data_IF_719553187138
#
_entry.id   IF_719553187138
#
_cell.length_a   1.000
_cell.length_b   1.000
_cell.length_c   1.000
_cell.angle_alpha   90.00
_cell.angle_beta   90.00
_cell.angle_gamma   90.00
#
_symmetry.space_group_name_H-M   'P 1'
#
loop_
_entity.id
_entity.type
_entity.pdbx_description
1 polymer ?
#
# COMPACT_ATOMS: atom_id res chain seq x y z
N UNK A 1 25.80 -15.18 -20.26
CA UNK A 1 24.09 -15.05 -19.56
C UNK A 1 24.41 -13.89 -18.70
N UNK A 2 23.65 -12.95 -18.89
CA UNK A 2 23.87 -11.51 -17.51
C UNK A 2 22.67 -11.94 -16.94
N UNK A 3 23.54 -12.42 -15.94
CA UNK A 3 22.43 -12.33 -14.24
C UNK A 3 21.59 -11.45 -14.42
N UNK A 4 20.47 -11.73 -14.43
CA UNK A 4 19.05 -11.01 -14.09
C UNK A 4 19.50 -10.03 -12.93
N UNK A 5 19.49 -8.61 -12.68
CA UNK A 5 19.97 -7.99 -11.22
C UNK A 5 18.60 -8.03 -10.54
N UNK A 6 18.73 -8.40 -8.92
CA UNK A 6 17.89 -8.96 -8.07
C UNK A 6 16.82 -7.52 -8.14
N UNK A 7 15.51 -8.47 -8.33
CA UNK A 7 14.75 -7.31 -7.82
C UNK A 7 14.36 -7.30 -5.84
N UNK A 8 13.30 -6.54 -5.51
CA UNK A 8 13.18 -6.26 -4.54
C UNK A 8 11.83 -5.85 -3.81
N UNK A 9 11.23 -5.96 -2.54
CA UNK A 9 9.92 -6.03 -2.83
C UNK A 9 9.90 -5.13 -1.43
N UNK A 10 10.40 -3.86 -1.38
CA UNK A 10 10.59 -3.09 0.21
C UNK A 10 9.41 -2.50 0.43
N UNK A 11 8.16 -2.29 0.03
CA UNK A 11 7.09 -2.18 0.42
C UNK A 11 6.09 -2.70 1.06
N UNK A 12 6.75 -4.23 0.88
CA UNK A 12 5.68 -5.56 1.36
C UNK A 12 4.99 -6.00 0.07
N UNK A 13 3.97 -6.75 0.95
CA UNK A 13 2.70 -7.14 0.03
C UNK A 13 1.19 -6.77 0.47
N UNK A 14 0.05 -6.33 -0.55
CA UNK A 14 -1.17 -6.26 0.01
C UNK A 14 -2.21 -6.69 -0.68
N UNK A 15 -3.36 -6.98 -0.34
CA UNK A 15 -4.69 -7.82 -0.70
C UNK A 15 -6.09 -6.20 -0.19
N UNK A 16 -6.70 -6.20 -0.99
CA UNK A 16 -7.45 -5.11 -0.93
C UNK A 16 -8.80 -5.41 -1.62
N UNK A 17 -9.84 -4.27 -1.43
CA UNK A 17 -11.36 -4.70 -1.58
C UNK A 17 -11.76 -5.77 -2.42
N UNK A 18 -11.66 -6.47 -0.93
CA UNK A 18 -12.07 -8.29 -1.25
C UNK A 18 -14.12 -8.26 -1.65
N UNK A 19 -14.03 -9.56 -2.50
CA UNK A 19 -15.37 -9.45 -2.98
C UNK A 19 -15.51 -11.11 -2.96
N UNK A 20 -16.95 -11.59 -2.95
CA UNK A 20 -17.54 -12.85 -2.60
C UNK A 20 -16.13 -13.77 -3.83
N UNK A 21 -16.18 -13.27 -4.85
CA UNK A 21 -14.77 -14.02 -6.01
C UNK A 21 -13.63 -13.82 -6.43
N UNK A 22 -13.44 -12.82 -5.74
CA UNK A 22 -12.21 -12.17 -6.13
C UNK A 22 -11.65 -11.15 -4.99
N UNK A 23 -10.35 -10.33 -5.15
CA UNK A 23 -9.71 -10.03 -4.42
C UNK A 23 -8.10 -8.92 -4.97
N UNK A 24 -8.05 -7.71 -4.92
CA UNK A 24 -6.68 -7.22 -5.10
C UNK A 24 -5.65 -7.67 -4.14
N UNK A 25 -4.66 -7.52 -5.35
CA UNK A 25 -3.60 -8.40 -5.19
C UNK A 25 -2.30 -7.14 -5.08
N UNK A 26 -1.98 -6.65 -4.05
CA UNK A 26 -0.73 -5.65 -4.70
C UNK A 26 0.81 -5.58 -4.28
N UNK A 27 1.83 -5.27 -5.12
CA UNK A 27 3.28 -5.10 -4.11
C UNK A 27 3.71 -4.04 -5.30
N UNK A 28 5.20 -3.30 -4.72
CA UNK A 28 6.13 -3.20 -5.63
C UNK A 28 6.78 -3.56 -5.99
N UNK A 29 7.92 -2.89 -7.79
CA UNK A 29 8.99 -3.82 -7.57
C UNK A 29 10.03 -2.73 -7.34
N UNK A 30 11.44 -2.90 -6.93
CA UNK A 30 12.31 -2.39 -7.70
C UNK A 30 13.62 -2.99 -8.26
N UNK A 31 14.36 -2.52 -8.67
CA UNK A 31 15.29 -3.16 -9.20
C UNK A 31 16.32 -2.69 -8.35
N UNK A 32 17.47 -4.21 -8.30
CA UNK A 32 18.20 -3.56 -7.35
C UNK A 32 19.73 -3.17 -8.19
N UNK A 33 19.82 -2.61 -9.22
CA UNK A 33 20.80 -2.22 -9.75
C UNK A 33 20.68 -0.20 -9.84
N UNK A 34 19.29 -0.44 -9.55
CA UNK A 34 19.03 1.16 -9.66
C UNK A 34 18.73 1.38 -11.40
N UNK A 35 18.67 0.88 -12.53
CA UNK A 35 17.91 0.52 -13.50
C UNK A 35 16.54 1.09 -13.51
N UNK A 36 15.84 2.29 -13.30
CA UNK A 36 14.27 2.97 -12.88
C UNK A 36 14.03 3.01 -14.06
N UNK A 37 14.36 2.54 -15.69
CA UNK A 37 14.01 2.65 -17.22
C UNK A 37 13.27 1.23 -17.64
N UNK A 38 13.77 0.08 -16.83
CA UNK A 38 13.60 -1.04 -17.41
C UNK A 38 11.81 -1.48 -16.71
N UNK A 39 11.23 -1.60 -17.97
CA UNK A 39 9.34 -2.58 -17.34
C UNK A 39 10.18 -3.99 -16.46
N UNK A 40 9.41 -4.32 -15.68
CA UNK A 40 9.69 -5.25 -14.62
C UNK A 40 8.41 -6.42 -14.89
N UNK A 41 8.86 -7.46 -14.60
CA UNK A 41 8.03 -8.28 -14.71
C UNK A 41 7.72 -9.04 -13.70
N UNK A 42 6.72 -9.82 -13.20
CA UNK A 42 6.49 -10.77 -12.24
C UNK A 42 5.58 -12.02 -11.72
N UNK A 43 5.66 -13.12 -11.74
CA UNK A 43 4.44 -14.45 -11.61
C UNK A 43 3.65 -14.05 -10.02
N UNK A 44 2.57 -14.12 -10.05
CA UNK A 44 1.50 -13.95 -8.61
C UNK A 44 1.16 -14.91 -8.67
N UNK A 45 0.77 -15.46 -7.61
CA UNK A 45 0.10 -16.78 -7.35
C UNK A 45 -0.68 -16.36 -6.23
N UNK A 46 -2.27 -17.49 -6.32
CA UNK A 46 -2.63 -17.65 -4.93
C UNK A 46 -2.86 -19.21 -4.71
N UNK A 47 -3.39 -19.54 -3.63
CA UNK A 47 -3.24 -20.69 -2.93
C UNK A 47 -4.10 -21.01 -2.06
N UNK A 48 -4.60 -22.32 -1.60
CA UNK A 48 -5.23 -22.55 0.19
C UNK A 48 -4.21 -22.47 0.92
N UNK A 49 -3.11 -22.85 0.60
CA UNK A 49 -1.61 -23.50 1.62
C UNK A 49 -0.94 -22.77 1.33
N UNK A 50 -0.05 -22.36 2.57
CA UNK A 50 1.23 -21.66 2.90
C UNK A 50 2.63 -21.94 2.21
N UNK A 51 2.19 -23.20 1.59
CA UNK A 51 3.49 -23.59 1.21
C UNK A 51 3.33 -23.87 -0.60
N UNK A 52 2.02 -23.67 -1.14
CA UNK A 52 1.24 -23.11 -2.43
C UNK A 52 1.38 -24.54 -3.34
N UNK A 53 1.10 -25.78 -2.50
CA UNK A 53 0.86 -27.01 -2.87
C UNK A 53 -0.39 -26.99 -3.58
N UNK A 54 -1.39 -26.34 -2.88
CA UNK A 54 -2.81 -26.36 -3.47
C UNK A 54 -3.05 -24.78 -4.39
N UNK A 55 -2.49 -24.90 -5.00
CA UNK A 55 -2.36 -23.64 -6.25
C UNK A 55 -4.16 -23.24 -7.05
N UNK A 56 -4.57 -22.45 -6.86
CA UNK A 56 -5.73 -21.88 -6.84
C UNK A 56 -5.96 -20.90 -8.38
N UNK A 57 -4.72 -19.85 -8.26
CA UNK A 57 -4.96 -18.70 -9.36
C UNK A 57 -3.52 -18.48 -9.14
N UNK A 58 -3.00 -18.21 -10.72
CA UNK A 58 -2.16 -17.69 -10.76
C UNK A 58 -1.66 -16.74 -12.67
N UNK A 59 -0.89 -15.99 -12.51
CA UNK A 59 -0.40 -15.53 -13.66
C UNK A 59 0.81 -14.53 -13.72
N UNK A 60 0.86 -13.86 -15.12
CA UNK A 60 1.77 -12.71 -15.03
C UNK A 60 1.50 -11.47 -15.31
N UNK A 61 2.42 -10.40 -14.67
CA UNK A 61 1.87 -8.96 -14.48
C UNK A 61 3.41 -8.32 -14.92
N UNK A 62 3.48 -7.30 -15.23
CA UNK A 62 3.91 -5.94 -15.79
C UNK A 62 3.97 -4.54 -15.05
N UNK A 63 4.94 -4.26 -14.71
CA UNK A 63 5.29 -2.42 -14.46
C UNK A 63 6.10 -2.02 -14.90
N UNK A 64 6.20 -0.55 -15.08
CA UNK A 64 7.30 0.60 -15.00
C UNK A 64 7.16 1.67 -14.57
N UNK A 65 7.96 2.70 -14.56
CA UNK A 65 8.02 3.85 -14.01
C UNK A 65 7.29 4.65 -13.93
N UNK A 66 5.84 4.45 -14.96
CA UNK A 66 5.00 5.13 -15.34
C UNK A 66 3.67 4.80 -13.91
N UNK A 67 3.79 3.90 -13.41
CA UNK A 67 3.12 3.16 -12.64
C UNK A 67 3.41 2.77 -11.08
N UNK A 68 4.87 3.82 -10.88
CA UNK A 68 6.01 3.62 -9.92
C UNK A 68 6.22 2.13 -9.63
N UNK A 69 6.44 1.70 -10.22
CA UNK A 69 6.61 0.33 -10.39
C UNK A 69 5.55 -0.96 -9.43
N UNK A 70 4.50 0.03 -9.26
CA UNK A 70 3.26 -0.96 -8.42
C UNK A 70 2.65 -2.00 -9.53
N UNK A 71 1.99 -3.26 -8.89
CA UNK A 71 1.23 -3.74 -9.28
C UNK A 71 0.22 -3.94 -8.98
N UNK A 72 -1.07 -4.19 -9.41
CA UNK A 72 -2.55 -3.82 -8.88
C UNK A 72 -2.72 -5.56 -9.55
N UNK A 73 -3.42 -6.67 -9.08
CA UNK A 73 -3.95 -7.99 -9.78
C UNK A 73 -5.04 -7.53 -8.83
N UNK A 74 -6.61 -8.30 -10.45
CA UNK A 74 -7.58 -8.55 -9.92
C UNK A 74 -7.81 -10.09 -9.85
N UNK A 75 -7.68 -10.63 -8.76
CA UNK A 75 -7.12 -12.00 -8.64
C UNK A 75 -8.85 -12.79 -8.45
N UNK A 76 -9.60 -13.24 -9.87
CA UNK A 76 -10.50 -13.73 -9.97
C UNK A 76 -11.06 -14.81 -9.95
N UNK A 77 -11.88 -15.30 -9.26
CA UNK A 77 -12.31 -17.08 -9.54
C UNK A 77 -12.31 -18.14 -8.59
N UNK A 78 -11.81 -17.24 -7.45
CA UNK A 78 -11.94 -17.59 -5.77
C UNK A 78 -13.05 -17.83 -5.08
N UNK A 79 -13.20 -18.87 -4.28
CA UNK A 79 -14.58 -19.12 -3.62
C UNK A 79 -15.00 -18.34 -2.16
N UNK A 80 -15.92 -17.89 -2.62
CA UNK A 80 -16.31 -16.86 -1.28
C UNK A 80 -16.18 -17.35 0.18
N UNK A 81 -16.08 -17.05 1.10
CA UNK A 81 -15.49 -16.69 2.47
C UNK A 81 -14.59 -18.27 2.52
N UNK A 82 -13.53 -17.68 1.73
CA UNK A 82 -12.54 -18.36 1.63
C UNK A 82 -11.29 -17.66 2.27
N UNK A 83 -10.32 -18.02 3.01
CA UNK A 83 -8.70 -17.67 3.40
C UNK A 83 -8.05 -18.38 2.15
N UNK A 84 -6.81 -17.33 1.56
CA UNK A 84 -6.22 -17.92 0.55
C UNK A 84 -4.51 -17.49 1.39
N UNK A 85 -3.72 -17.98 0.48
CA UNK A 85 -2.02 -17.47 0.89
C UNK A 85 -1.87 -16.52 -1.03
N UNK A 86 -1.05 -15.80 -0.63
CA UNK A 86 -0.69 -15.05 -2.11
C UNK A 86 0.87 -14.59 -1.93
N UNK A 87 1.79 -14.58 -3.01
CA UNK A 87 2.90 -14.13 -3.02
C UNK A 87 2.97 -13.68 -4.64
N UNK A 88 4.44 -12.87 -4.92
CA UNK A 88 4.95 -12.41 -6.37
C UNK A 88 6.26 -12.86 -6.54
N UNK A 89 6.32 -13.38 -7.26
CA UNK A 89 8.15 -13.49 -7.97
C UNK A 89 8.30 -13.11 -9.00
N UNK A 90 9.69 -12.64 -9.05
CA UNK A 90 10.60 -11.51 -9.83
C UNK A 90 11.60 -11.81 -9.76
N UNK A 91 12.28 -12.24 -11.20
CA UNK A 91 13.88 -12.30 -11.04
C UNK A 91 14.08 -13.40 -10.26
N UNK A 92 13.40 -14.37 -10.14
CA UNK A 92 13.40 -15.58 -9.25
C UNK A 92 13.77 -15.71 -7.36
N UNK A 93 12.93 -14.06 -7.09
CA UNK A 93 13.27 -13.86 -5.89
C UNK A 93 11.57 -13.74 -5.54
N UNK A 94 11.34 -14.27 -4.26
CA UNK A 94 10.11 -14.20 -3.88
C UNK A 94 9.75 -13.26 -2.95
N UNK A 95 8.84 -12.54 -3.01
CA UNK A 95 7.97 -12.02 -1.86
C UNK A 95 7.82 -12.19 -0.51
N UNK A 96 7.35 -11.56 0.76
CA UNK A 96 7.05 -12.45 1.69
C UNK A 96 5.86 -12.60 1.16
N UNK A 97 5.06 -14.04 2.15
CA UNK A 97 3.53 -14.39 1.91
C UNK A 97 2.67 -13.80 2.78
N UNK A 98 1.64 -13.69 1.86
CA UNK A 98 0.63 -12.27 2.56
C UNK A 98 -0.58 -13.85 3.24
N UNK A 99 -1.49 -13.20 3.52
CA UNK A 99 -2.95 -13.62 3.68
C UNK A 99 -4.18 -12.62 3.53
N UNK A 100 -5.11 -13.47 2.75
CA UNK A 100 -6.15 -12.67 2.26
C UNK A 100 -7.33 -13.72 2.51
N UNK A 101 -8.92 -12.79 2.23
CA UNK A 101 -9.66 -13.15 2.06
C UNK A 101 -10.85 -13.27 1.63
N UNK A 102 -11.49 -13.67 1.17
CA UNK A 102 -12.95 -13.31 -0.19
C UNK A 102 -13.88 -13.23 1.45
N UNK A 103 -15.12 -12.48 0.33
CA UNK A 103 -16.10 -11.76 1.17
C UNK A 103 -17.16 -12.90 1.67
N UNK A 104 -18.11 -13.41 2.36
CA UNK A 104 -19.07 -14.06 2.14
C UNK A 104 -20.07 -14.10 1.39
N UNK A 105 -20.95 -14.90 0.77
CA UNK A 105 -22.28 -14.57 0.08
C UNK A 105 -23.02 -15.23 1.34
N UNK A 106 -24.32 -13.73 1.45
CA UNK A 106 -25.90 -14.28 2.37
C UNK A 106 -25.19 -13.96 3.98
N UNK A 107 -25.97 -14.27 4.71
CA UNK A 107 -25.88 -13.90 6.22
C UNK A 107 -24.58 -14.94 6.75
N UNK A 108 -23.77 -14.04 7.57
CA UNK A 108 -23.09 -14.90 8.45
C UNK A 108 -23.41 -14.33 9.64
N UNK A 109 -22.65 -15.41 11.08
CA UNK A 109 -23.48 -15.35 12.57
C UNK A 109 -21.97 -14.01 13.40
N UNK A 110 -20.94 -13.77 12.30
CA UNK A 110 -19.70 -13.39 12.78
C UNK A 110 -19.05 -13.03 11.46
N UNK A 111 -18.83 -11.35 11.49
CA UNK A 111 -17.71 -10.98 10.52
C UNK A 111 -16.79 -9.47 11.37
N UNK A 112 -15.70 -9.94 11.53
CA UNK A 112 -14.74 -8.69 12.50
C UNK A 112 -13.77 -8.05 11.51
N UNK A 113 -14.52 -6.75 11.97
CA UNK A 113 -13.62 -5.57 11.17
C UNK A 113 -12.50 -5.32 12.14
N UNK A 114 -11.51 -4.38 11.30
CA UNK A 114 -10.15 -3.85 12.22
C UNK A 114 -10.74 -2.21 11.38
N UNK A 115 -10.86 -1.48 12.09
CA UNK A 115 -11.21 -0.16 12.24
C UNK A 115 -10.16 1.27 12.39
N UNK A 116 -9.25 1.06 11.80
CA UNK A 116 -8.29 2.43 11.79
C UNK A 116 -8.22 3.92 10.82
N UNK A 117 -7.73 4.83 11.18
CA UNK A 117 -7.46 5.93 9.96
C UNK A 117 -6.49 6.75 11.15
N UNK A 118 -5.64 7.97 10.39
CA UNK A 118 -5.20 9.20 10.82
C UNK A 118 -3.21 8.60 11.66
N UNK A 119 -3.09 7.44 10.98
CA UNK A 119 -1.88 7.28 11.30
C UNK A 119 -0.17 8.13 10.33
N UNK A 120 -0.08 9.24 11.51
CA UNK A 120 0.81 9.91 10.36
C UNK A 120 2.31 9.56 11.02
N UNK A 121 3.08 9.23 9.95
CA UNK A 121 4.57 8.51 10.61
C UNK A 121 5.43 9.11 11.35
N UNK A 122 5.23 10.94 11.20
CA UNK A 122 6.39 11.60 12.52
C UNK A 122 5.90 11.56 13.76
N UNK A 123 5.09 10.79 14.15
CA UNK A 123 4.02 11.08 15.18
C UNK A 123 4.63 10.02 16.14
N UNK A 124 5.20 8.55 15.54
CA UNK A 124 6.00 7.37 15.73
C UNK A 124 5.82 6.46 15.18
N UNK A 125 5.71 4.99 16.02
CA UNK A 125 6.07 3.97 15.59
C UNK A 125 4.27 3.49 15.48
N UNK A 126 3.86 2.67 14.45
CA UNK A 126 2.78 2.53 14.00
C UNK A 126 2.25 1.13 14.93
N UNK A 127 2.36 0.89 15.84
CA UNK A 127 2.39 -0.07 17.04
C UNK A 127 0.92 -0.74 17.09
N UNK A 128 -0.29 -0.02 16.44
CA UNK A 128 -1.41 -0.75 16.48
C UNK A 128 -1.49 -1.19 15.46
N UNK A 129 -1.23 -1.51 14.64
CA UNK A 129 -1.50 -2.01 13.37
C UNK A 129 -0.65 -3.53 13.19
N UNK A 130 0.87 -3.33 14.15
CA UNK A 130 0.78 -4.97 14.83
C UNK A 130 0.15 -5.22 14.99
N UNK A 131 -0.41 -4.83 16.51
CA UNK A 131 -1.44 -5.69 17.39
C UNK A 131 -2.52 -6.18 16.25
N UNK A 132 -3.32 -5.25 15.09
CA UNK A 132 -4.12 -5.75 14.24
C UNK A 132 -3.38 -6.63 13.34
N UNK A 133 -2.67 -6.91 13.07
CA UNK A 133 -1.87 -8.25 12.33
C UNK A 133 -1.88 -9.38 13.26
N UNK A 134 -1.96 -9.12 14.03
CA UNK A 134 -1.76 -10.21 15.47
C UNK A 134 -3.44 -11.02 15.58
N UNK A 135 -4.42 -9.72 15.61
CA UNK A 135 -5.67 -10.19 15.71
C UNK A 135 -6.28 -11.01 14.54
N UNK A 136 -7.26 -11.66 14.78
CA UNK A 136 -8.44 -12.35 13.46
C UNK A 136 -9.69 -11.39 13.46
N UNK A 137 -8.96 -10.65 12.43
CA UNK A 137 -9.52 -9.97 11.51
C UNK A 137 -10.20 -11.05 10.00
N UNK A 138 -11.14 -10.15 9.61
CA UNK A 138 -11.92 -10.43 8.33
C UNK A 138 -11.64 -9.69 7.65
N UNK A 139 -11.45 -8.23 8.11
CA UNK A 139 -11.37 -7.23 6.71
C UNK A 139 -10.59 -5.86 8.03
N UNK A 140 -9.96 -5.17 7.12
CA UNK A 140 -9.89 -3.51 7.71
C UNK A 140 -10.60 -2.53 7.51
N UNK A 141 -10.62 -1.42 7.62
CA UNK A 141 -11.54 -0.51 7.00
C UNK A 141 -10.57 0.56 7.23
N UNK A 142 -9.68 1.05 6.33
CA UNK A 142 -9.05 2.28 6.97
C UNK A 142 -9.62 3.72 6.33
N UNK A 143 -10.12 4.63 6.96
CA UNK A 143 -11.31 5.58 6.63
C UNK A 143 -10.39 6.51 6.41
N UNK A 144 -9.27 6.97 5.95
CA UNK A 144 -8.47 8.13 5.57
C UNK A 144 -7.08 8.40 6.21
N UNK A 145 -6.48 9.59 5.69
CA UNK A 145 -5.20 9.79 6.56
C UNK A 145 -4.14 8.90 6.89
N UNK A 146 -4.22 8.03 5.14
CA UNK A 146 -3.27 7.14 5.42
C UNK A 146 -1.84 7.71 5.11
N UNK A 147 -1.74 8.92 4.31
CA UNK A 147 -0.29 9.33 4.06
C UNK A 147 -1.13 11.11 4.90
N UNK A 148 0.56 12.03 5.32
CA UNK A 148 0.19 13.17 5.63
C UNK A 148 0.76 14.12 4.60
N UNK A 149 0.63 15.05 4.22
CA UNK A 149 1.26 16.19 3.40
C UNK A 149 2.59 16.78 3.62
N UNK A 150 2.18 17.33 4.66
CA UNK A 150 3.04 17.87 5.47
C UNK A 150 4.86 17.91 5.34
N UNK A 151 5.19 18.94 5.28
CA UNK A 151 7.14 19.25 5.07
C UNK A 151 7.53 19.19 6.82
N UNK A 152 8.70 18.44 6.52
CA UNK A 152 9.36 18.16 8.27
C UNK A 152 9.26 19.34 9.12
N UNK A 153 9.02 18.45 10.06
CA UNK A 153 8.70 19.53 11.58
C UNK A 153 7.05 20.15 11.10
N UNK A 154 6.62 19.83 10.07
CA UNK A 154 5.21 20.59 10.60
C UNK A 154 4.71 19.12 10.91
N UNK A 155 3.46 19.34 11.77
CA UNK A 155 2.38 18.59 12.07
C UNK A 155 3.10 17.36 12.73
N UNK A 156 4.85 17.00 13.54
CA UNK A 156 5.54 16.51 13.77
C UNK A 156 5.68 15.40 15.40
N UNK A 157 6.22 14.93 15.82
CA UNK A 157 6.69 14.79 17.09
C UNK A 157 8.08 14.52 17.43
N UNK A 158 8.43 15.60 18.18
CA UNK A 158 10.42 15.71 18.17
C UNK A 158 10.73 14.23 18.58
N UNK A 159 10.61 13.88 19.47
CA UNK A 159 10.75 12.38 19.64
C UNK A 159 10.66 11.66 18.77
N UNK A 160 9.95 11.50 18.28
CA UNK A 160 9.77 10.33 17.04
C UNK A 160 11.03 10.82 15.71
N UNK A 161 10.95 12.10 15.58
CA UNK A 161 12.20 12.78 14.22
C UNK A 161 12.97 12.31 14.66
N UNK A 162 13.80 13.38 15.92
CA UNK A 162 15.10 13.37 16.45
C UNK A 162 15.33 11.97 16.95
N UNK A 163 14.81 10.90 17.65
CA UNK A 163 15.52 9.97 18.97
C UNK A 163 14.90 8.78 17.43
N UNK A 164 13.92 8.76 16.94
CA UNK A 164 13.29 7.34 16.19
C UNK A 164 13.66 7.74 14.55
N UNK A 165 13.74 8.15 14.62
CA UNK A 165 14.76 8.96 12.99
C UNK A 165 13.27 8.79 12.03
N UNK A 166 11.95 8.90 12.51
CA UNK A 166 10.89 9.20 11.94
C UNK A 166 10.55 10.01 11.05
N UNK A 167 11.37 10.85 10.32
CA UNK A 167 11.14 12.15 9.36
C UNK A 167 10.63 11.83 8.22
N UNK A 168 9.89 12.70 7.40
CA UNK A 168 9.05 12.57 6.36
C UNK A 168 10.03 13.13 4.56
N UNK A 169 9.47 11.77 4.19
CA UNK A 169 10.31 11.96 2.49
C UNK A 169 9.53 12.58 1.79
N UNK A 170 9.81 13.32 1.01
CA UNK A 170 10.53 13.93 0.27
C UNK A 170 10.50 15.33 2.05
N UNK A 171 11.23 15.70 2.56
CA UNK A 171 11.04 17.17 3.51
C UNK A 171 10.46 17.88 3.68
N UNK A 172 10.59 18.47 1.96
CA UNK A 172 8.73 20.16 1.53
C UNK A 172 7.69 18.96 1.80
N UNK A 173 6.73 19.85 1.56
CA UNK A 173 5.49 19.29 1.54
C UNK A 173 4.87 18.92 -0.09
N UNK A 174 4.29 17.83 0.29
CA UNK A 174 4.28 17.33 -1.10
C UNK A 174 3.29 18.02 -2.05
N UNK A 175 3.76 18.36 -3.31
CA UNK A 175 2.78 18.87 -4.59
C UNK A 175 3.14 17.55 -5.76
N UNK A 176 4.15 17.15 -6.12
CA UNK A 176 4.37 16.52 -7.34
C UNK A 176 4.02 15.15 -7.36
N UNK A 177 3.81 14.46 -8.66
CA UNK A 177 3.72 12.91 -8.16
C UNK A 177 4.58 12.25 -7.82
N UNK A 178 5.78 12.82 -7.96
CA UNK A 178 6.96 11.95 -7.48
C UNK A 178 6.93 12.39 -6.03
N UNK A 179 6.89 13.61 -5.19
CA UNK A 179 6.30 13.79 -3.92
C UNK A 179 5.77 12.70 -3.01
N UNK A 180 4.71 12.67 -3.64
CA UNK A 180 3.38 11.73 -3.36
C UNK A 180 3.82 10.21 -3.15
N UNK A 181 4.55 9.57 -4.38
CA UNK A 181 4.50 8.57 -4.45
C UNK A 181 6.22 8.18 -3.55
N UNK A 182 6.96 8.54 -3.35
CA UNK A 182 8.14 9.34 -2.48
C UNK A 182 7.27 8.98 -1.03
N UNK A 183 6.38 10.25 -0.37
CA UNK A 183 5.71 10.19 1.00
C UNK A 183 4.43 8.69 0.76
N UNK A 184 4.16 8.09 0.13
CA UNK A 184 3.86 6.97 -0.06
C UNK A 184 4.47 5.41 0.63
N UNK A 185 5.65 5.40 -0.25
CA UNK A 185 7.02 5.02 -0.38
C UNK A 185 6.83 4.93 1.26
N UNK A 186 7.53 6.15 1.73
CA UNK A 186 8.19 5.95 3.11
C UNK A 186 6.81 5.57 4.06
N UNK A 187 5.67 5.62 3.95
CA UNK A 187 4.93 5.19 5.04
C UNK A 187 4.96 3.81 4.80
N UNK A 188 4.53 3.01 3.55
CA UNK A 188 4.82 1.68 3.29
C UNK A 188 6.43 0.96 3.94
N UNK A 189 7.29 1.74 4.01
CA UNK A 189 8.43 1.02 5.51
C UNK A 189 8.27 0.63 6.44
N UNK A 190 7.28 1.27 7.01
CA UNK A 190 6.63 0.65 8.02
C UNK A 190 6.49 -0.53 8.55
N UNK A 191 7.25 -1.53 9.62
CA UNK A 191 7.11 -2.72 9.21
C UNK A 191 6.37 -3.48 10.03
N UNK A 192 4.67 -2.69 11.03
CA UNK A 192 4.32 -3.11 11.31
C UNK A 192 2.81 -2.93 10.65
N UNK A 193 2.84 -1.86 9.66
CA UNK A 193 2.03 -1.80 8.80
C UNK A 193 2.17 -2.38 7.55
N UNK A 194 3.20 -3.06 6.99
CA UNK A 194 3.63 -4.15 6.34
C UNK A 194 2.77 -5.80 6.77
N UNK A 195 2.99 -5.84 7.94
CA UNK A 195 2.58 -6.69 8.74
C UNK A 195 1.22 -7.37 8.52
N UNK A 196 0.24 -5.75 9.07
CA UNK A 196 -1.54 -6.08 8.87
C UNK A 196 -1.61 -6.09 7.52
N UNK A 197 -0.84 -5.51 6.33
CA UNK A 197 -1.29 -5.65 5.04
C UNK A 197 -0.95 -6.97 4.49
N UNK A 198 0.16 -7.19 5.19
CA UNK A 198 0.43 -8.91 4.86
C UNK A 198 -0.53 -10.03 5.25
N UNK A 199 -1.35 -9.04 6.27
CA UNK A 199 -2.60 -10.34 6.98
C UNK A 199 -3.90 -9.60 7.14
N UNK A 200 -4.45 -9.12 6.85
CA UNK A 200 -5.57 -9.50 6.07
C UNK A 200 -5.76 -8.07 4.97
N UNK A 201 -6.95 -8.11 3.79
CA UNK A 201 -7.47 -7.30 2.98
C UNK A 201 -7.71 -6.27 3.63
N UNK A 202 -7.76 -5.10 3.05
CA UNK A 202 -7.98 -3.87 3.52
C UNK A 202 -9.48 -3.44 2.51
N UNK A 203 -9.82 -2.29 2.90
CA UNK A 203 -10.73 -1.08 2.06
C UNK A 203 -10.28 -0.07 2.27
N UNK A 204 -9.66 0.76 1.44
CA UNK A 204 -9.06 2.42 1.97
C UNK A 204 -9.90 3.19 0.66
N UNK A 205 -10.55 4.36 2.11
CA UNK A 205 -11.12 5.44 1.19
C UNK A 205 -10.08 6.64 2.30
N UNK A 206 -10.30 7.52 1.18
CA UNK A 206 -9.26 8.74 0.97
C UNK A 206 -9.83 9.94 2.10
N UNK A 207 -9.23 10.75 3.07
CA UNK A 207 -9.78 11.56 3.60
C UNK A 207 -9.16 13.24 2.85
N UNK A 208 -8.61 13.91 3.83
CA UNK A 208 -8.34 14.58 3.12
C UNK A 208 -6.94 15.22 2.79
N UNK A 209 -5.73 14.63 3.49
CA UNK A 209 -4.72 14.71 3.75
C UNK A 209 -3.84 13.54 2.56
N UNK A 210 -4.51 12.64 2.31
CA UNK A 210 -4.25 12.12 0.64
C UNK A 210 -3.62 12.89 -0.28
N UNK A 211 -4.39 14.11 -0.38
CA UNK A 211 -4.43 15.77 -1.01
C UNK A 211 -3.45 16.38 -0.12
N UNK A 212 -4.30 17.75 0.29
CA UNK A 212 -3.61 18.12 1.42
C UNK A 212 -4.75 18.43 2.40
N UNK A 213 -4.80 19.17 3.78
CA UNK A 213 -5.77 19.68 4.77
C UNK A 213 -7.14 20.61 4.23
N UNK A 214 -7.40 19.82 4.34
CA UNK A 214 -9.28 20.66 4.56
C UNK A 214 -9.43 21.13 3.33
N UNK A 215 -8.66 19.74 2.30
CA UNK A 215 -9.23 19.95 0.84
C UNK A 215 -11.09 20.19 0.47
N UNK A 216 -11.39 21.20 -0.61
CA UNK A 216 -12.24 21.13 -0.84
C UNK A 216 -12.57 21.05 -2.73
N UNK A 217 -13.37 21.48 -3.36
CA UNK A 217 -13.54 21.17 -4.94
C UNK A 217 -12.37 22.17 -5.82
N UNK A 218 -12.30 22.83 -5.35
CA UNK A 218 -11.69 24.33 -5.87
C UNK A 218 -9.74 24.40 -5.16
N UNK A 219 -9.92 23.77 -3.84
CA UNK A 219 -8.28 24.32 -3.34
C UNK A 219 -8.42 23.44 -1.97
N UNK A 220 -7.55 24.04 -1.11
CA UNK A 220 -7.60 23.55 -0.03
C UNK A 220 -6.52 24.44 0.97
N UNK A 221 -6.82 24.60 2.13
CA UNK A 221 -6.35 25.34 3.31
C UNK A 221 -4.65 25.12 3.12
N UNK A 222 -4.41 23.94 2.77
CA UNK A 222 -3.07 23.82 2.36
C UNK A 222 -2.33 23.04 1.46
N UNK A 223 -2.54 24.64 0.54
CA UNK A 223 -2.62 24.89 -0.96
C UNK A 223 -2.54 26.81 -1.04
N UNK A 224 -1.20 26.82 -0.72
CA UNK A 224 -0.64 27.77 -0.99
C UNK A 224 -0.49 28.96 -2.17
N UNK A 225 -0.26 30.03 -2.07
CA UNK A 225 0.38 31.11 -3.05
C UNK A 225 1.99 30.71 -3.62
N UNK A 226 2.21 30.26 -4.91
CA UNK A 226 3.40 29.78 -5.52
C UNK A 226 3.36 28.05 -5.69
N UNK A 227 2.62 27.33 -4.65
CA UNK A 227 2.93 25.90 -4.89
C UNK A 227 1.95 25.42 -6.40
N UNK A 228 1.93 26.39 -7.32
CA UNK A 228 1.20 25.72 -8.52
C UNK A 228 -0.41 25.69 -8.54
N UNK A 229 -0.84 24.74 -9.68
CA UNK A 229 -2.33 24.65 -9.64
C UNK A 229 -2.78 23.49 -9.12
N UNK A 230 -3.66 23.95 -8.38
CA UNK A 230 -4.06 23.44 -7.16
C UNK A 230 -4.83 21.70 -8.20
N UNK A 231 -5.44 21.56 -9.67
CA UNK A 231 -5.86 20.89 -10.25
C UNK A 231 -4.74 19.66 -10.67
N UNK A 232 -3.88 20.54 -10.80
CA UNK A 232 -2.28 19.70 -11.13
C UNK A 232 -1.85 18.92 -10.11
N UNK A 233 -2.13 19.49 -8.86
CA UNK A 233 -1.88 18.74 -7.31
C UNK A 233 -2.91 17.63 -7.51
N UNK A 234 -4.25 17.98 -7.16
CA UNK A 234 -5.12 17.23 -7.29
C UNK A 234 -5.10 15.85 -8.08
N UNK A 235 -4.48 15.90 -9.06
CA UNK A 235 -3.92 14.76 -10.41
C UNK A 235 -3.05 13.92 -9.76
N UNK A 236 -2.13 14.39 -9.14
CA UNK A 236 -0.77 13.76 -8.97
C UNK A 236 -0.91 12.75 -7.31
N UNK A 237 -1.89 13.25 -6.63
CA UNK A 237 -2.12 13.11 -5.60
C UNK A 237 -3.06 11.70 -5.91
N UNK A 238 -3.96 11.99 -6.63
CA UNK A 238 -4.95 10.80 -7.40
C UNK A 238 -4.36 9.43 -8.16
N UNK A 239 -3.12 10.27 -8.53
CA UNK A 239 -2.75 9.26 -9.52
C UNK A 239 -1.82 7.94 -7.99
N UNK A 240 -0.93 8.84 -7.66
CA UNK A 240 -0.55 8.26 -6.17
C UNK A 240 -1.20 7.28 -5.71
N UNK A 241 -2.32 8.23 -5.27
CA UNK A 241 -3.07 7.11 -4.32
C UNK A 241 -3.68 6.03 -4.91
N UNK A 242 -4.68 5.87 -6.61
CA UNK A 242 -4.58 4.55 -7.02
C UNK A 242 -3.70 3.18 -7.67
N UNK A 243 -2.34 4.23 -7.55
CA UNK A 243 -1.06 3.51 -7.70
C UNK A 243 -0.88 2.34 -6.59
N UNK A 244 -0.60 3.09 -5.49
CA UNK A 244 -0.25 2.82 -4.04
C UNK A 244 -1.51 2.19 -3.51
#
# INVERSE_FOLDING_TARGET
>A
VQASSPVYFPHGIASGDPLSDRVILWTRLLPGDGQHNASLSCVWQVALDRDFKQMVSSGAASTSAQQDYCIKIDAVGLAANQHYFYRFIAAGVSSPVGMTRTLPVGDVDEFRLGVCSCSNYPQGYFNVYRHMANTDLDLVLHLGDYIYEYAEDVYANPLATDELGRKVEPSNEILSIEDYRMRYGLYRTDADLQAVHARHPFICVWDDHELANDCWQNGAQNHNDGEGDFKARLRSARQAYHEW
#
